data_IF_278746283991
#
_entry.id   IF_278746283991
#
_cell.length_a   1.000
_cell.length_b   1.000
_cell.length_c   1.000
_cell.angle_alpha   90.00
_cell.angle_beta   90.00
_cell.angle_gamma   90.00
#
_symmetry.space_group_name_H-M   'P 1'
#
loop_
_entity.id
_entity.type
_entity.pdbx_description
1 polymer ?
#
# COMPACT_ATOMS: atom_id res chain seq x y z
N UNK A 1 -9.56 73.85 14.11
CA UNK A 1 -9.57 73.67 13.27
C UNK A 1 -9.19 72.24 12.99
N UNK A 2 -10.44 71.34 12.82
CA UNK A 2 -10.69 70.00 12.76
C UNK A 2 -9.75 69.08 11.56
N UNK A 3 -8.79 68.52 11.59
CA UNK A 3 -8.37 67.52 10.44
C UNK A 3 -9.42 66.28 10.35
N UNK A 4 -9.64 66.48 9.71
CA UNK A 4 -10.79 65.21 9.30
C UNK A 4 -9.52 64.03 8.55
N UNK A 5 -9.36 62.26 8.93
CA UNK A 5 -9.28 61.38 8.75
C UNK A 5 -9.97 61.03 8.26
N UNK A 6 -9.73 60.73 6.88
CA UNK A 6 -10.61 59.88 5.89
C UNK A 6 -9.94 58.65 6.02
N UNK A 7 -11.06 57.70 6.58
CA UNK A 7 -10.58 56.17 6.05
C UNK A 7 -11.11 55.44 4.91
N UNK A 8 -10.00 55.06 4.41
CA UNK A 8 -10.08 54.18 2.89
C UNK A 8 -10.33 52.80 3.30
N UNK A 9 -11.55 52.32 2.84
CA UNK A 9 -11.96 50.72 3.34
C UNK A 9 -11.18 49.90 2.60
N UNK A 10 -10.25 49.29 3.07
CA UNK A 10 -9.99 47.92 2.20
C UNK A 10 -11.02 47.19 2.08
N UNK A 11 -11.44 47.10 0.75
CA UNK A 11 -12.12 45.44 0.74
C UNK A 11 -11.19 44.40 0.46
N UNK A 12 -10.94 43.20 1.61
CA UNK A 12 -10.59 42.25 1.52
C UNK A 12 -11.11 41.73 0.68
N UNK A 13 -11.28 41.18 -0.65
CA UNK A 13 -11.73 39.58 -1.62
C UNK A 13 -11.05 38.41 -0.55
N UNK A 14 -11.93 37.77 0.02
CA UNK A 14 -11.81 36.40 0.18
C UNK A 14 -12.25 35.61 -0.63
N UNK A 15 -11.14 34.87 -1.34
CA UNK A 15 -11.36 34.02 -2.67
C UNK A 15 -11.32 32.17 -1.76
N UNK A 16 -12.03 31.86 -1.31
CA UNK A 16 -12.22 30.71 -0.94
C UNK A 16 -12.77 29.50 -2.33
N UNK A 17 -11.12 29.26 -2.39
CA UNK A 17 -10.90 27.94 -3.25
C UNK A 17 -11.93 27.06 -2.17
N UNK A 18 -13.09 26.73 -2.53
CA UNK A 18 -13.33 24.95 -1.80
C UNK A 18 -13.58 24.50 -3.52
N UNK A 19 -12.32 23.38 -2.76
CA UNK A 19 -12.10 22.19 -3.19
C UNK A 19 -13.48 21.15 -2.73
N UNK A 20 -14.08 21.26 -2.98
CA UNK A 20 -15.62 19.93 -3.05
C UNK A 20 -14.71 18.49 -2.97
N UNK A 21 -14.44 18.09 -2.18
CA UNK A 21 -14.27 16.48 -2.31
C UNK A 21 -15.61 15.82 -2.68
N UNK A 22 -15.38 15.42 -3.74
CA UNK A 22 -16.30 14.28 -4.34
C UNK A 22 -17.11 13.01 -3.55
N UNK A 23 -18.32 13.28 -2.84
CA UNK A 23 -18.18 12.15 -2.16
C UNK A 23 -18.26 10.53 -2.85
N UNK A 24 -17.56 9.38 -2.21
CA UNK A 24 -17.95 8.02 -3.03
C UNK A 24 -18.80 7.20 -4.14
N UNK A 25 -18.38 7.30 -4.96
CA UNK A 25 -19.56 6.94 -6.50
C UNK A 25 -18.81 5.47 -6.65
N UNK A 26 -19.75 4.63 -6.18
CA UNK A 26 -19.36 3.41 -6.25
C UNK A 26 -19.54 2.79 -8.04
N UNK A 27 -20.40 3.66 -9.00
CA UNK A 27 -20.29 3.06 -10.15
C UNK A 27 -19.49 3.54 -10.71
N UNK A 28 -18.92 5.06 -10.40
CA UNK A 28 -17.54 5.46 -10.89
C UNK A 28 -16.27 4.43 -10.09
N UNK A 29 -15.79 4.65 -9.03
CA UNK A 29 -15.32 3.10 -8.35
C UNK A 29 -15.03 2.11 -9.72
N UNK A 30 -16.10 1.01 -9.51
CA UNK A 30 -15.95 0.26 -10.31
C UNK A 30 -15.32 0.38 -12.03
N UNK A 31 -15.66 1.28 -12.45
CA UNK A 31 -15.35 1.67 -13.80
C UNK A 31 -13.92 1.80 -14.09
N UNK A 32 -13.68 3.05 -13.08
CA UNK A 32 -12.07 3.02 -12.95
C UNK A 32 -10.93 1.87 -12.46
N UNK A 33 -11.78 1.13 -11.51
CA UNK A 33 -11.16 -0.16 -11.10
C UNK A 33 -10.86 -0.87 -12.54
N UNK A 34 -11.94 -1.30 -13.36
CA UNK A 34 -12.53 -2.20 -14.53
C UNK A 34 -11.43 -1.66 -15.28
N UNK A 35 -11.33 -0.07 -15.69
CA UNK A 35 -10.13 0.28 -17.04
C UNK A 35 -8.75 -0.41 -16.38
N UNK A 36 -8.47 0.46 -15.30
CA UNK A 36 -7.13 -0.28 -14.22
C UNK A 36 -7.31 -1.60 -14.64
N UNK A 37 -7.99 -2.40 -14.22
CA UNK A 37 -7.57 -4.14 -13.73
C UNK A 37 -7.07 -5.11 -14.84
N UNK A 38 -7.29 -4.96 -15.84
CA UNK A 38 -6.89 -6.05 -16.96
C UNK A 38 -7.60 -6.78 -17.17
N UNK A 39 -7.27 -7.66 -17.92
CA UNK A 39 -8.29 -8.83 -18.08
C UNK A 39 -7.53 -10.03 -17.47
N UNK A 40 -8.09 -10.39 -16.31
CA UNK A 40 -8.29 -11.28 -14.80
C UNK A 40 -8.34 -12.83 -15.56
N UNK A 41 -6.93 -12.85 -16.16
CA UNK A 41 -7.03 -14.61 -16.69
C UNK A 41 -6.87 -16.11 -15.99
N UNK A 42 -7.66 -16.49 -15.66
CA UNK A 42 -7.46 -17.67 -14.71
C UNK A 42 -6.04 -18.49 -15.46
N UNK A 43 -5.16 -18.57 -14.47
CA UNK A 43 -4.18 -19.42 -14.30
C UNK A 43 -2.52 -19.04 -14.58
N UNK A 44 -2.45 -18.27 -13.05
CA UNK A 44 -1.26 -17.73 -12.83
C UNK A 44 -0.76 -18.61 -11.74
N UNK A 45 0.77 -19.73 -11.48
CA UNK A 45 0.76 -19.92 -10.41
C UNK A 45 1.28 -19.53 -9.55
N UNK A 46 0.97 -19.07 -8.36
CA UNK A 46 0.69 -18.43 -6.87
C UNK A 46 1.48 -19.28 -6.07
N UNK A 47 2.83 -18.30 -5.68
CA UNK A 47 3.20 -19.00 -3.94
C UNK A 47 2.65 -18.35 -3.10
N UNK A 48 2.06 -19.49 -2.51
CA UNK A 48 1.41 -18.78 -1.02
C UNK A 48 2.59 -19.65 0.35
N UNK A 49 2.79 -18.36 0.96
CA UNK A 49 3.25 -19.24 2.33
C UNK A 49 2.38 -18.53 3.65
N UNK A 50 1.89 -19.35 4.83
CA UNK A 50 0.80 -19.35 5.72
C UNK A 50 1.56 -19.26 7.53
N UNK A 51 0.69 -18.78 7.79
CA UNK A 51 0.99 -19.67 9.29
C UNK A 51 -0.52 -20.15 9.80
N UNK A 52 -0.86 -19.84 11.02
CA UNK A 52 -2.24 -20.20 11.47
C UNK A 52 -3.23 -19.47 11.46
N UNK A 53 -3.08 -18.24 11.02
CA UNK A 53 -3.90 -17.08 11.20
C UNK A 53 -4.17 -16.47 10.07
N UNK A 54 -2.78 -16.25 9.14
CA UNK A 54 -2.56 -15.29 7.92
C UNK A 54 -2.09 -15.97 6.57
N UNK A 55 -2.35 -15.46 5.31
CA UNK A 55 -1.52 -16.10 4.43
C UNK A 55 -1.30 -15.23 3.62
N UNK A 56 -0.01 -15.42 2.45
CA UNK A 56 0.64 -13.93 1.48
C UNK A 56 0.38 -14.93 0.50
N UNK A 57 0.15 -14.37 -0.95
CA UNK A 57 0.16 -15.32 -2.11
C UNK A 57 0.87 -14.22 -2.98
N UNK A 58 2.04 -14.64 -3.52
CA UNK A 58 2.73 -13.99 -4.57
C UNK A 58 2.67 -14.60 -6.12
N UNK A 59 2.04 -13.48 -6.98
CA UNK A 59 2.13 -14.14 -8.47
C UNK A 59 3.66 -14.86 -8.97
N UNK A 60 3.56 -15.80 -9.20
CA UNK A 60 5.18 -16.48 -9.60
C UNK A 60 5.08 -16.29 -11.63
N UNK A 61 4.37 -15.63 -12.33
CA UNK A 61 4.13 -15.96 -13.31
C UNK A 61 5.29 -14.84 -14.17
N UNK A 62 6.18 -14.97 -14.60
CA UNK A 62 7.23 -14.04 -15.56
C UNK A 62 6.46 -13.16 -16.41
N UNK A 63 5.20 -13.94 -17.08
CA UNK A 63 4.98 -12.88 -18.27
C UNK A 63 3.17 -12.31 -17.83
N UNK A 64 3.06 -12.13 -16.49
CA UNK A 64 2.15 -11.43 -15.70
C UNK A 64 2.63 -10.48 -14.64
N UNK A 65 1.88 -10.13 -13.42
CA UNK A 65 2.10 -9.08 -12.62
C UNK A 65 3.12 -10.06 -11.27
N UNK A 66 4.38 -10.19 -12.32
CA UNK A 66 5.36 -11.01 -11.34
C UNK A 66 5.84 -10.34 -10.32
N UNK A 67 6.00 -11.01 -9.04
CA UNK A 67 6.46 -10.35 -8.00
C UNK A 67 5.28 -9.74 -6.78
N UNK A 68 4.01 -9.62 -7.43
CA UNK A 68 2.75 -8.95 -7.10
C UNK A 68 2.35 -9.86 -5.70
N UNK A 69 1.61 -9.46 -4.48
CA UNK A 69 1.07 -10.09 -3.51
C UNK A 69 -0.11 -9.33 -3.31
N UNK A 70 -1.28 -10.42 -2.84
CA UNK A 70 -2.49 -10.17 -2.17
C UNK A 70 -2.26 -11.09 -0.38
N UNK A 71 -2.98 -10.84 0.40
CA UNK A 71 -3.28 -10.69 1.79
C UNK A 71 -4.59 -11.42 2.07
N UNK A 72 -4.57 -12.60 2.60
CA UNK A 72 -5.93 -13.08 3.88
C UNK A 72 -6.05 -13.98 4.47
N UNK A 73 -6.43 -14.12 5.47
CA UNK A 73 -6.44 -14.72 6.43
C UNK A 73 -6.76 -16.99 6.06
N UNK A 74 -6.12 -17.17 6.82
CA UNK A 74 -5.69 -18.55 7.13
C UNK A 74 -6.60 -19.68 7.98
N UNK A 75 -7.03 -20.60 8.08
CA UNK A 75 -7.27 -21.32 6.39
C UNK A 75 -8.63 -20.63 5.66
N UNK A 76 -9.67 -19.42 6.92
CA UNK A 76 -10.83 -19.12 6.25
C UNK A 76 -10.81 -18.92 5.31
N UNK A 77 -9.61 -18.09 4.16
CA UNK A 77 -9.44 -17.20 2.96
C UNK A 77 -10.33 -16.34 2.99
N UNK A 78 -10.38 -15.40 4.11
CA UNK A 78 -11.13 -14.56 3.98
C UNK A 78 -10.09 -13.40 3.90
N UNK A 79 -10.52 -12.66 2.80
CA UNK A 79 -9.70 -11.17 1.92
C UNK A 79 -9.35 -10.24 2.98
N UNK A 80 -8.32 -9.99 3.07
CA UNK A 80 -7.45 -8.31 3.49
C UNK A 80 -6.88 -7.35 2.38
N UNK A 81 -6.36 -8.06 1.40
CA UNK A 81 -6.03 -7.22 0.31
C UNK A 81 -6.74 -7.33 -1.24
N UNK A 82 -7.06 -6.40 -2.12
CA UNK A 82 -8.10 -6.93 -2.86
C UNK A 82 -7.37 -8.63 -3.44
N UNK A 83 -8.78 -9.10 -3.97
CA UNK A 83 -8.32 -10.39 -5.04
C UNK A 83 -8.23 -11.63 -4.53
N UNK A 84 -7.65 -11.79 -2.95
CA UNK A 84 -7.29 -12.72 -2.48
C UNK A 84 -8.37 -13.61 -2.00
N UNK A 85 -8.23 -15.14 -2.38
CA UNK A 85 -7.20 -15.91 -3.03
C UNK A 85 -7.20 -16.14 -4.21
N UNK A 86 -7.41 -14.84 -4.89
CA UNK A 86 -6.60 -15.13 -6.27
C UNK A 86 -5.68 -14.77 -6.68
N UNK A 87 -5.64 -14.59 -7.88
CA UNK A 87 -4.52 -14.23 -8.69
C UNK A 87 -4.29 -12.50 -7.98
N UNK A 88 -3.11 -12.74 -7.37
CA UNK A 88 -2.60 -11.03 -7.19
C UNK A 88 -2.47 -10.21 -8.04
N UNK A 89 -2.49 -8.76 -7.76
CA UNK A 89 -2.84 -7.54 -8.96
C UNK A 89 -2.67 -6.31 -8.03
N UNK A 90 -3.04 -6.08 -6.86
CA UNK A 90 -3.23 -4.67 -6.32
C UNK A 90 -1.98 -4.63 -5.59
N UNK A 91 -1.14 -5.17 -5.05
CA UNK A 91 0.03 -4.68 -4.88
C UNK A 91 1.15 -3.79 -5.66
N UNK A 92 1.55 -2.43 -4.80
CA UNK A 92 2.52 -1.83 -6.01
C UNK A 92 3.30 -1.39 -5.36
N UNK A 93 4.74 -1.17 -5.73
CA UNK A 93 6.45 -1.20 -5.38
C UNK A 93 6.76 0.11 -6.50
N UNK A 94 7.24 1.54 -5.69
CA UNK A 94 7.47 1.89 -6.68
C UNK A 94 9.00 2.43 -6.46
N UNK A 95 10.05 2.39 -6.62
CA UNK A 95 11.46 2.60 -6.44
C UNK A 95 12.16 3.59 -7.09
N UNK A 96 12.19 4.63 -6.36
CA UNK A 96 12.54 5.69 -7.51
C UNK A 96 13.98 6.33 -6.91
N UNK A 97 14.79 6.24 -7.93
CA UNK A 97 16.46 6.74 -7.52
C UNK A 97 16.74 7.90 -8.12
N UNK A 98 17.46 8.88 -7.53
CA UNK A 98 17.36 10.22 -8.12
C UNK A 98 16.69 10.95 -8.93
N UNK A 99 15.47 10.38 -8.52
CA UNK A 99 14.00 11.48 -9.24
C UNK A 99 13.77 10.97 -9.88
N UNK A 100 13.67 9.74 -10.07
CA UNK A 100 13.31 9.26 -11.52
C UNK A 100 12.95 7.73 -10.68
N UNK A 101 11.47 7.52 -11.34
CA UNK A 101 10.42 6.10 -10.27
C UNK A 101 10.10 5.31 -11.50
N UNK A 102 10.85 4.23 -10.95
CA UNK A 102 10.51 2.51 -11.22
C UNK A 102 9.61 1.95 -11.00
N UNK A 103 8.62 1.16 -11.68
CA UNK A 103 7.47 0.08 -10.92
C UNK A 103 8.05 -1.16 -11.18
N UNK A 104 8.03 -1.93 -9.59
CA UNK A 104 7.87 -3.37 -9.91
C UNK A 104 7.57 -3.72 -10.92
N UNK A 105 8.09 -5.21 -11.30
CA UNK A 105 7.52 -5.98 -12.61
C UNK A 105 6.36 -6.60 -12.33
N UNK A 106 5.62 -6.23 -13.56
CA UNK A 106 4.30 -6.80 -13.56
C UNK A 106 3.40 -5.15 -14.50
N UNK A 107 2.31 -5.66 -15.35
CA UNK A 107 2.15 -4.91 -16.42
C UNK A 107 0.66 -3.98 -16.03
N UNK A 108 1.09 -3.93 -14.85
CA UNK A 108 -1.04 -3.34 -14.28
C UNK A 108 -1.15 -1.78 -14.73
N UNK A 109 -1.86 -0.75 -14.03
CA UNK A 109 -2.48 0.23 -14.45
C UNK A 109 -1.84 1.06 -15.24
N UNK A 110 -1.92 1.49 -16.19
CA UNK A 110 -1.43 2.68 -16.77
C UNK A 110 -1.97 3.86 -16.90
N UNK A 111 -1.52 5.26 -16.43
CA UNK A 111 -2.63 6.14 -16.77
C UNK A 111 -1.44 6.93 -17.50
N UNK A 112 -2.28 7.38 -18.42
CA UNK A 112 -1.43 8.35 -19.90
C UNK A 112 -0.45 9.27 -19.48
N UNK A 113 0.04 9.60 -18.42
CA UNK A 113 0.70 11.15 -17.98
C UNK A 113 1.84 10.48 -17.06
N UNK A 114 1.69 9.94 -16.09
CA UNK A 114 2.56 9.67 -15.22
C UNK A 114 3.57 7.90 -15.33
N UNK A 115 3.63 7.42 -15.99
CA UNK A 115 4.22 6.25 -15.88
C UNK A 115 5.35 5.91 -15.23
N UNK A 116 5.52 5.66 -14.22
CA UNK A 116 6.90 4.95 -13.98
C UNK A 116 7.77 3.87 -14.99
N UNK A 117 9.03 4.34 -14.88
CA UNK A 117 9.79 3.06 -16.02
C UNK A 117 9.74 1.53 -15.44
N UNK A 118 9.88 0.69 -16.78
CA UNK A 118 9.58 -0.68 -15.67
C UNK A 118 11.48 -1.16 -15.45
N UNK A 119 10.88 -1.73 -13.91
CA UNK A 119 11.95 -1.99 -13.82
C UNK A 119 12.63 -3.98 -13.83
N UNK A 120 13.91 -4.32 -13.69
CA UNK A 120 13.60 -5.55 -14.36
C UNK A 120 13.25 -7.02 -13.84
N UNK A 121 12.79 -8.15 -14.58
CA UNK A 121 11.79 -8.74 -14.06
C UNK A 121 12.52 -9.31 -12.70
N UNK A 122 11.23 -9.63 -12.11
CA UNK A 122 11.67 -9.96 -10.62
C UNK A 122 12.27 -11.44 -10.63
N UNK A 123 12.74 -11.96 -9.58
CA UNK A 123 13.77 -13.41 -9.48
C UNK A 123 13.07 -13.67 -8.45
N UNK A 124 12.58 -14.77 -8.37
CA UNK A 124 12.54 -16.01 -7.33
C UNK A 124 14.10 -16.33 -6.37
N UNK A 125 14.60 -15.79 -5.41
CA UNK A 125 15.59 -16.32 -4.39
C UNK A 125 14.97 -17.54 -3.40
N UNK A 126 16.34 -18.58 -3.62
CA UNK A 126 16.36 -19.45 -2.52
C UNK A 126 17.26 -18.63 -1.19
N UNK A 127 16.50 -18.70 -0.39
CA UNK A 127 17.57 -17.71 0.36
C UNK A 127 18.28 -19.00 1.39
N UNK A 128 19.58 -18.32 1.36
CA UNK A 128 20.33 -20.08 2.20
C UNK A 128 20.36 -20.27 3.16
N UNK A 129 19.39 -20.17 4.63
CA UNK A 129 19.43 -19.85 6.08
C UNK A 129 18.51 -20.50 6.23
N UNK A 130 17.50 -21.17 5.65
CA UNK A 130 16.33 -21.40 6.64
C UNK A 130 15.34 -21.86 5.75
N UNK A 131 15.43 -23.43 5.39
CA UNK A 131 14.27 -24.27 4.80
C UNK A 131 12.76 -24.08 5.61
N UNK A 132 12.49 -24.18 7.15
CA UNK A 132 11.75 -24.72 7.66
C UNK A 132 10.93 -22.56 7.64
N UNK A 133 11.41 -21.97 7.76
CA UNK A 133 10.43 -20.42 7.45
C UNK A 133 9.67 -20.32 6.64
N UNK A 134 8.53 -20.05 6.35
CA UNK A 134 7.24 -19.94 5.41
C UNK A 134 7.63 -18.57 5.29
N UNK A 135 8.62 -17.96 4.13
CA UNK A 135 8.86 -16.59 3.64
C UNK A 135 8.85 -16.93 1.76
N UNK A 136 8.69 -16.23 0.79
CA UNK A 136 8.75 -15.78 0.29
C UNK A 136 9.84 -14.56 -0.10
N UNK A 137 10.67 -15.09 -0.64
CA UNK A 137 11.86 -14.61 -1.08
C UNK A 137 12.09 -13.99 -2.87
N UNK A 138 12.84 -12.90 -2.85
CA UNK A 138 12.77 -12.23 -4.48
C UNK A 138 13.65 -11.38 -4.15
N UNK A 139 13.85 -10.85 -5.70
CA UNK A 139 14.45 -9.32 -6.16
C UNK A 139 14.13 -8.74 -7.81
N UNK A 140 15.13 -7.79 -7.70
CA UNK A 140 15.41 -6.84 -9.23
C UNK A 140 16.06 -5.85 -8.97
N UNK A 141 16.81 -5.39 -9.80
CA UNK A 141 17.44 -3.95 -10.06
C UNK A 141 16.40 -2.88 -11.15
N UNK A 142 17.28 -2.18 -10.61
CA UNK A 142 17.27 -0.78 -11.03
C UNK A 142 17.54 -0.79 -12.85
N UNK A 143 16.58 -1.12 -13.70
CA UNK A 143 17.85 -0.60 -14.90
C UNK A 143 18.68 0.48 -15.88
N UNK A 144 18.40 1.42 -15.08
CA UNK A 144 19.27 2.93 -15.53
C UNK A 144 20.13 2.55 -14.20
N UNK A 145 19.85 1.80 -13.18
CA UNK A 145 20.90 1.72 -11.99
C UNK A 145 21.03 0.03 -11.52
N UNK A 146 22.13 -0.16 -12.57
CA UNK A 146 21.86 -1.83 -12.37
C UNK A 146 22.42 -2.27 -11.20
N UNK A 147 23.43 -1.50 -10.56
CA UNK A 147 24.18 -1.68 -9.05
C UNK A 147 23.38 -1.35 -8.25
N UNK A 148 22.28 -1.30 -8.36
CA UNK A 148 20.79 -1.21 -7.39
C UNK A 148 19.79 -1.78 -7.27
N UNK A 149 20.26 -2.88 -6.47
CA UNK A 149 19.23 -3.91 -5.98
C UNK A 149 18.12 -4.28 -5.11
N UNK A 150 17.37 -4.61 -5.58
CA UNK A 150 15.73 -4.28 -4.45
C UNK A 150 15.72 -5.76 -4.49
N UNK A 151 15.06 -6.22 -2.92
CA UNK A 151 14.95 -7.37 -2.77
C UNK A 151 13.85 -7.11 -1.94
N UNK A 152 12.83 -7.96 -1.75
CA UNK A 152 11.14 -8.23 -1.39
C UNK A 152 11.31 -9.49 -0.37
N UNK A 153 10.65 -9.77 0.68
CA UNK A 153 10.44 -10.28 1.31
C UNK A 153 8.76 -10.66 2.59
N UNK A 154 8.06 -11.35 2.09
CA UNK A 154 7.05 -11.77 2.52
C UNK A 154 6.98 -13.13 3.67
N UNK A 155 6.95 -12.37 4.84
CA UNK A 155 6.93 -13.58 5.81
C UNK A 155 5.61 -13.13 6.63
N UNK A 156 4.87 -14.60 6.69
CA UNK A 156 3.81 -14.58 7.73
C UNK A 156 4.58 -14.65 9.21
N UNK A 157 4.19 -13.79 9.82
CA UNK A 157 4.97 -13.81 11.60
C UNK A 157 4.04 -14.02 12.53
N UNK A 158 4.18 -14.36 13.88
CA UNK A 158 3.20 -14.27 15.01
C UNK A 158 3.29 -12.82 15.89
N UNK A 159 2.49 -12.17 15.94
CA UNK A 159 2.87 -10.96 16.92
C UNK A 159 2.22 -12.16 18.55
N UNK A 160 2.75 -12.22 19.37
CA UNK A 160 2.54 -12.36 20.89
C UNK A 160 2.05 -11.38 22.05
N UNK A 161 0.73 -11.55 22.11
CA UNK A 161 0.34 -10.90 23.49
C UNK A 161 0.19 -11.83 24.69
N UNK A 162 -0.08 -10.79 25.62
CA UNK A 162 -0.46 -11.79 26.81
C UNK A 162 -1.88 -12.31 26.67
N UNK A 163 -3.10 -11.97 26.52
CA UNK A 163 -3.93 -12.46 26.14
C UNK A 163 -4.43 -13.01 24.55
N UNK A 164 -3.38 -12.75 23.51
CA UNK A 164 -3.79 -13.07 22.26
C UNK A 164 -2.65 -12.73 21.28
N UNK A 165 -2.97 -14.51 20.16
CA UNK A 165 -1.85 -14.01 19.24
C UNK A 165 -2.36 -13.92 17.92
N UNK A 166 -1.83 -12.67 17.25
CA UNK A 166 -2.00 -12.53 15.44
C UNK A 166 -1.14 -13.25 14.88
N UNK A 167 -2.13 -13.26 13.50
CA UNK A 167 -1.00 -13.23 12.28
C UNK A 167 -0.49 -12.05 11.57
N UNK A 168 0.36 -11.72 11.14
CA UNK A 168 0.75 -10.26 10.41
C UNK A 168 1.46 -10.67 9.48
N UNK A 169 1.61 -10.14 8.30
CA UNK A 169 2.58 -10.43 7.05
C UNK A 169 3.70 -9.43 7.16
N UNK A 170 5.00 -9.75 7.67
CA UNK A 170 5.99 -9.19 7.44
C UNK A 170 6.06 -8.44 6.20
N UNK A 171 6.26 -7.22 5.71
CA UNK A 171 6.75 -7.26 4.13
C UNK A 171 7.80 -6.51 4.30
N UNK A 172 8.88 -6.91 3.52
CA UNK A 172 10.53 -6.07 3.62
C UNK A 172 10.77 -5.59 2.40
N UNK A 173 11.07 -4.59 2.40
CA UNK A 173 11.97 -4.16 0.98
C UNK A 173 13.33 -3.72 1.31
N UNK A 174 14.45 -4.34 0.83
CA UNK A 174 15.96 -4.49 1.32
C UNK A 174 16.56 -4.03 0.13
N UNK A 175 17.13 -2.42 -0.10
CA UNK A 175 17.25 -1.86 -1.45
C UNK A 175 19.32 -1.67 -0.70
N UNK A 176 20.13 -2.16 -2.10
CA UNK A 176 21.65 -2.51 -1.66
C UNK A 176 21.78 -1.35 -3.13
N UNK A 177 22.75 -0.32 -2.85
CA UNK A 177 23.39 -0.02 -3.50
C UNK A 177 24.81 -0.46 -3.36
N UNK A 178 25.09 -0.91 -4.72
CA UNK A 178 26.38 -1.76 -5.10
C UNK A 178 27.42 -1.06 -5.45
N UNK A 179 27.21 0.44 -6.41
CA UNK A 179 27.53 1.34 -6.79
C UNK A 179 28.61 1.73 -5.89
N UNK A 180 29.64 2.76 -6.64
CA UNK A 180 30.77 3.77 -5.88
C UNK A 180 30.10 4.99 -5.51
N UNK A 181 28.80 5.52 -6.09
CA UNK A 181 28.34 6.48 -5.91
C UNK A 181 26.88 6.95 -4.90
N UNK A 182 26.86 8.34 -4.48
CA UNK A 182 25.88 8.01 -3.80
C UNK A 182 24.43 8.44 -4.47
N UNK A 183 23.31 7.70 -3.99
CA UNK A 183 21.98 7.87 -4.75
C UNK A 183 20.80 8.08 -3.58
N UNK A 184 19.69 9.13 -4.06
CA UNK A 184 18.91 9.10 -3.06
C UNK A 184 17.81 8.15 -3.82
N UNK A 185 17.33 7.40 -2.89
CA UNK A 185 16.55 6.01 -3.27
C UNK A 185 15.32 5.79 -1.85
N UNK A 186 14.25 6.22 -2.84
CA UNK A 186 13.04 6.21 -2.27
C UNK A 186 12.45 4.70 -2.29
N UNK A 187 11.07 4.22 -1.38
CA UNK A 187 9.96 3.68 -1.97
C UNK A 187 8.48 4.03 -1.75
N UNK A 188 7.83 3.59 -2.32
CA UNK A 188 6.51 3.43 -2.33
C UNK A 188 5.81 2.37 -1.96
N UNK A 189 4.90 2.17 -1.21
CA UNK A 189 4.07 0.47 -1.64
C UNK A 189 2.61 1.00 -1.25
N UNK A 190 2.12 0.55 -2.35
CA UNK A 190 0.50 0.76 -2.93
C UNK A 190 -0.01 -0.25 -1.80
N UNK A 191 -0.67 -0.77 -1.12
CA UNK A 191 -1.97 -1.80 -0.71
C UNK A 191 -3.01 -1.18 -1.25
N UNK A 192 -3.95 -2.25 -1.95
CA UNK A 192 -5.33 -1.79 -2.16
C UNK A 192 -6.23 -3.28 -1.04
N UNK A 193 -7.18 -2.26 -0.16
CA UNK A 193 -7.69 -2.70 0.63
C UNK A 193 -8.80 -3.15 0.28
N UNK A 194 -9.40 -5.12 0.76
CA UNK A 194 -10.83 -5.34 0.46
C UNK A 194 -10.68 -6.67 1.44
N UNK A 195 -11.97 -6.14 2.55
CA UNK A 195 -11.97 -6.97 3.76
C UNK A 195 -13.07 -7.54 3.59
N UNK A 196 -12.88 -9.21 3.87
CA UNK A 196 -13.74 -9.67 3.34
C UNK A 196 -14.48 -9.55 2.32
N UNK A 197 -15.77 -9.16 1.80
CA UNK A 197 -16.47 -8.84 0.49
C UNK A 197 -16.44 -7.05 -0.10
N UNK A 198 -16.08 -6.42 1.14
CA UNK A 198 -15.71 -5.09 1.02
C UNK A 198 -14.95 -4.28 0.07
N UNK A 199 -14.99 -4.10 -0.67
CA UNK A 199 -14.03 -3.70 -1.77
C UNK A 199 -14.57 -2.04 -1.90
N UNK A 200 -13.10 -1.00 -1.47
CA UNK A 200 -13.03 0.12 -1.10
C UNK A 200 -13.42 -0.22 0.31
N UNK A 201 -13.00 -1.18 1.50
CA UNK A 201 -13.32 -1.00 2.93
C UNK A 201 -12.83 0.03 2.95
N UNK A 202 -13.53 0.89 4.26
CA UNK A 202 -13.51 2.15 4.80
C UNK A 202 -12.29 2.11 5.76
N UNK A 203 -11.16 3.15 5.79
CA UNK A 203 -9.90 3.01 6.45
C UNK A 203 -9.95 4.21 7.99
N UNK A 204 -9.61 3.43 8.95
CA UNK A 204 -9.02 4.60 10.09
C UNK A 204 -7.44 4.36 10.46
N UNK A 205 -7.08 5.22 11.11
CA UNK A 205 -6.30 5.31 11.68
C UNK A 205 -5.86 5.52 13.21
N UNK A 206 -5.02 5.44 14.18
CA UNK A 206 -5.10 6.07 15.95
C UNK A 206 -5.80 7.38 15.82
N UNK A 207 -5.23 8.68 14.83
CA UNK A 207 -5.96 9.53 14.96
C UNK A 207 -7.15 9.58 14.53
N UNK A 208 -8.16 9.09 14.00
CA UNK A 208 -9.56 9.15 14.07
C UNK A 208 -10.06 7.83 12.59
N UNK A 209 -11.09 8.37 12.65
CA UNK A 209 -11.88 7.75 11.71
C UNK A 209 -12.24 8.58 9.92
N UNK A 210 -11.68 9.06 9.32
CA UNK A 210 -12.07 9.62 7.82
C UNK A 210 -12.07 8.95 6.91
N UNK A 211 -13.84 9.23 6.39
CA UNK A 211 -14.64 8.79 5.20
C UNK A 211 -13.99 9.52 3.99
N UNK A 212 -12.70 10.32 3.81
CA UNK A 212 -11.74 11.03 3.25
C UNK A 212 -10.72 10.93 2.82
N UNK A 213 -9.61 11.47 1.52
CA UNK A 213 -8.28 11.19 1.70
C UNK A 213 -7.83 11.45 3.09
N UNK A 214 -6.52 11.03 3.71
CA UNK A 214 -5.93 11.60 4.38
C UNK A 214 -3.97 11.35 4.13
N UNK A 215 -3.40 12.17 4.65
CA UNK A 215 -2.03 11.97 4.48
C UNK A 215 -1.39 12.74 5.75
N UNK A 216 -0.33 12.08 6.13
CA UNK A 216 0.06 11.75 7.22
C UNK A 216 2.00 11.57 6.90
N UNK A 217 2.40 13.25 7.15
CA UNK A 217 3.94 12.71 7.68
C UNK A 217 4.79 12.83 8.75
N UNK A 218 5.41 12.26 8.29
CA UNK A 218 6.70 11.50 9.33
C UNK A 218 7.17 12.52 10.21
N UNK A 219 6.91 13.55 11.21
CA UNK A 219 7.89 14.86 10.84
C UNK A 219 8.19 15.14 12.06
N UNK A 220 9.06 15.81 12.42
CA UNK A 220 8.96 16.40 14.18
C UNK A 220 7.97 16.83 15.11
N UNK A 221 6.91 18.05 14.34
CA UNK A 221 6.03 18.36 14.75
C UNK A 221 4.47 17.44 13.88
N UNK A 222 4.68 16.67 13.36
CA UNK A 222 3.53 15.96 12.73
C UNK A 222 3.11 14.90 14.03
N UNK A 223 1.93 14.86 13.86
CA UNK A 223 1.28 13.39 14.75
C UNK A 223 1.11 12.67 13.40
N UNK A 224 1.96 11.48 13.67
CA UNK A 224 2.25 9.55 12.71
C UNK A 224 1.45 8.65 13.01
N UNK A 225 0.63 8.05 12.63
CA UNK A 225 -0.60 7.02 12.93
C UNK A 225 0.24 5.92 12.53
N UNK A 226 0.87 5.49 13.96
CA UNK A 226 1.62 3.96 14.14
C UNK A 226 0.80 2.77 13.19
N UNK A 227 -0.48 2.84 13.55
CA UNK A 227 -1.40 2.08 13.02
C UNK A 227 -2.60 2.34 12.33
N UNK A 228 -2.74 1.69 11.57
CA UNK A 228 -3.80 2.08 10.89
C UNK A 228 -4.67 1.10 10.63
N UNK A 229 -6.30 0.83 10.10
CA UNK A 229 -7.20 -0.28 10.18
C UNK A 229 -8.42 -0.22 8.85
N UNK A 230 -8.48 -1.28 8.67
CA UNK A 230 -9.70 -1.38 7.23
C UNK A 230 -10.53 -2.20 7.64
N UNK A 231 -12.08 -1.95 7.25
CA UNK A 231 -13.07 -2.77 8.18
C UNK A 231 -13.74 -2.97 6.87
N UNK A 232 -14.56 -4.41 7.58
CA UNK A 232 -15.51 -5.28 6.27
C UNK A 232 -16.63 -4.64 6.50
N UNK A 233 -17.38 -3.86 7.83
CA UNK A 233 -18.29 -2.96 7.37
C UNK A 233 -17.91 -1.80 7.20
N UNK A 234 -18.92 -1.36 5.59
CA UNK A 234 -19.18 0.12 5.45
C UNK A 234 -19.43 0.77 6.41
N UNK A 235 -20.19 0.61 7.62
CA UNK A 235 -20.31 1.73 8.89
C UNK A 235 -18.79 1.43 9.51
N UNK A 236 -17.92 1.38 9.00
CA UNK A 236 -16.37 0.97 9.32
C UNK A 236 -16.63 0.49 11.33
N UNK A 237 -15.81 1.43 11.95
CA UNK A 237 -15.45 1.18 13.40
C UNK A 237 -16.92 1.03 14.24
N UNK A 238 -18.19 1.34 13.78
CA UNK A 238 -19.36 1.75 14.08
C UNK A 238 -20.13 0.67 13.58
N UNK A 239 -19.71 -0.30 12.98
CA UNK A 239 -20.84 -1.41 12.28
C UNK A 239 -20.56 -2.66 13.04
N UNK A 240 -20.59 -4.04 13.02
CA UNK A 240 -20.73 -5.29 13.45
C UNK A 240 -19.23 -5.17 13.99
N UNK A 241 -19.53 -5.26 15.60
CA UNK A 241 -18.44 -5.39 16.86
C UNK A 241 -17.82 -6.90 16.44
N UNK A 242 -18.20 -7.55 15.37
CA UNK A 242 -17.46 -8.98 15.49
C UNK A 242 -17.44 -9.30 13.92
N UNK A 243 -17.08 -8.26 13.01
CA UNK A 243 -16.59 -7.58 11.69
C UNK A 243 -14.93 -8.49 11.40
N UNK A 244 -14.59 -8.80 10.31
CA UNK A 244 -13.27 -8.47 10.07
C UNK A 244 -12.72 -7.82 10.09
N UNK A 245 -11.35 -7.41 10.79
CA UNK A 245 -10.56 -5.93 10.87
C UNK A 245 -9.13 -6.50 10.21
N UNK A 246 -8.66 -5.80 9.23
CA UNK A 246 -7.63 -5.54 8.64
C UNK A 246 -6.75 -4.37 9.59
N UNK A 247 -5.20 -4.76 10.61
CA UNK A 247 -4.81 -3.80 11.15
C UNK A 247 -2.96 -3.77 10.61
N UNK A 248 -2.46 -2.68 9.95
CA UNK A 248 -1.08 -2.12 9.46
C UNK A 248 -0.66 -1.44 10.64
N UNK A 249 0.52 -1.80 10.45
CA UNK A 249 1.81 -1.92 11.61
C UNK A 249 2.97 -0.77 10.45
N UNK A 250 2.72 0.77 11.26
CA UNK A 250 3.71 1.43 10.88
C UNK A 250 4.94 1.63 11.40
N UNK A 251 4.75 1.70 12.80
CA UNK A 251 5.96 1.89 13.83
C UNK A 251 6.49 0.80 14.62
N UNK A 252 7.34 0.41 14.76
CA UNK A 252 7.72 -0.99 15.73
C UNK A 252 7.91 -2.05 15.79
N UNK A 253 7.86 -3.09 16.23
CA UNK A 253 7.82 -4.47 15.38
C UNK A 253 8.71 -4.79 14.19
N UNK A 254 9.75 -4.24 14.43
CA UNK A 254 10.75 -4.16 13.36
C UNK A 254 10.07 -3.25 11.55
N UNK A 255 8.90 -2.45 11.90
CA UNK A 255 8.67 -2.02 10.83
C UNK A 255 9.12 -0.45 11.23
N UNK A 256 9.49 -0.38 9.82
CA UNK A 256 10.56 0.99 9.93
C UNK A 256 8.92 2.17 9.08
N UNK A 257 9.30 3.46 9.71
CA UNK A 257 8.27 4.17 9.60
C UNK A 257 8.26 5.17 8.05
N UNK A 258 7.29 4.89 7.14
CA UNK A 258 8.01 5.74 5.96
C UNK A 258 7.67 7.53 6.55
N UNK A 259 8.17 7.86 5.37
CA UNK A 259 8.40 9.27 5.47
C UNK A 259 7.18 10.41 5.14
N UNK A 260 6.03 9.20 5.28
CA UNK A 260 4.96 9.55 4.28
C UNK A 260 3.73 8.31 4.42
N UNK A 261 2.70 8.43 4.94
CA UNK A 261 1.53 7.57 4.98
C UNK A 261 -0.09 7.86 3.90
N UNK A 262 -0.48 8.06 3.69
CA UNK A 262 -1.64 8.52 2.60
C UNK A 262 -2.83 7.46 2.59
N UNK A 263 -4.24 7.65 2.98
CA UNK A 263 -5.03 6.65 2.43
C UNK A 263 -6.10 7.26 1.74
N UNK A 264 -6.63 6.64 1.10
CA UNK A 264 -7.15 7.03 0.36
C UNK A 264 -8.32 6.01 -0.77
N UNK A 265 -9.51 6.64 -1.55
CA UNK A 265 -10.17 5.54 -2.61
C UNK A 265 -9.11 5.72 -3.28
N UNK A 266 -9.32 4.55 -4.54
CA UNK A 266 -8.43 4.99 -5.62
C UNK A 266 -9.49 6.14 -6.52
N UNK A 267 -9.06 6.71 -7.49
CA UNK A 267 -9.90 7.56 -7.96
C UNK A 267 -10.93 8.03 -8.44
N UNK A 268 -11.74 8.38 -7.54
CA UNK A 268 -13.29 9.18 -8.19
C UNK A 268 -12.93 8.90 -9.58
#
# INVERSE_FOLDING_TARGET
>A
MRRGKFLVPLLVLVCVAGAIAQGFDPERYERNKAALGGNQGISAKSLLVHNDYIAVQLDDNPSADYGRFNIGTWPENRTLTYAYPSDPWSSWVIVRVDGESYVAPGGGPSCDELEPLTSAPFSIYDWPTDPDSSYIYGGWYVPDYPDISVYQMLQPVYLVYPDDTTGTIFIKYRIINNDTECHWIGVLLQLDTMIGDNDAAPLSTILGYSGIEEDFWNCDTCEFPCYWFAYEDPAGPAGDPDQLIAMGILCGFEATPPDRFAVGAWST
#
